data_IF_908986147728
#
_entry.id   IF_908986147728
#
_cell.length_a   1.000
_cell.length_b   1.000
_cell.length_c   1.000
_cell.angle_alpha   90.00
_cell.angle_beta   90.00
_cell.angle_gamma   90.00
#
_symmetry.space_group_name_H-M   'P 1'
#
loop_
_entity.id
_entity.type
_entity.pdbx_description
1 polymer ?
#
# COMPACT_ATOMS: atom_id res chain seq x y z
N UNK A 1 2.84 -8.43 -33.86
CA UNK A 1 3.05 -6.79 -33.68
C UNK A 1 3.90 -6.34 -32.89
N UNK A 2 5.05 -5.99 -32.45
CA UNK A 2 6.12 -5.78 -30.84
C UNK A 2 5.13 -4.41 -30.09
N UNK A 3 4.81 -4.72 -29.35
CA UNK A 3 4.43 -3.41 -28.43
C UNK A 3 5.51 -2.62 -28.04
N UNK A 4 5.18 -1.13 -28.54
CA UNK A 4 5.98 -0.67 -28.18
C UNK A 4 5.68 -0.14 -26.91
N UNK A 5 6.48 -0.78 -25.71
CA UNK A 5 6.40 -0.19 -24.24
C UNK A 5 7.33 0.67 -24.05
N UNK A 6 6.52 2.15 -24.23
CA UNK A 6 6.82 3.06 -24.15
C UNK A 6 8.36 2.95 -22.83
N UNK A 7 8.76 4.13 -22.71
CA UNK A 7 10.25 3.98 -21.85
C UNK A 7 9.74 4.02 -20.02
N UNK A 8 8.40 4.45 -20.18
CA UNK A 8 7.44 4.95 -19.21
C UNK A 8 7.11 3.39 -18.34
N UNK A 9 6.75 2.98 -19.39
CA UNK A 9 5.99 1.64 -19.27
C UNK A 9 7.29 0.29 -18.65
N UNK A 10 8.38 0.61 -19.25
CA UNK A 10 10.00 0.01 -18.48
C UNK A 10 9.89 0.60 -16.89
N UNK A 11 10.29 1.89 -16.97
CA UNK A 11 10.48 2.28 -15.67
C UNK A 11 9.48 2.11 -14.65
N UNK A 12 7.87 1.55 -14.67
CA UNK A 12 6.65 0.85 -14.14
C UNK A 12 7.44 -0.30 -13.38
N UNK A 13 8.05 -1.43 -14.24
CA UNK A 13 9.15 -2.56 -13.44
C UNK A 13 9.45 -2.49 -12.02
N UNK A 14 9.23 -3.83 -11.14
CA UNK A 14 10.38 -2.84 -10.59
C UNK A 14 11.86 -3.12 -10.85
N UNK A 15 12.04 -4.35 -12.28
CA UNK A 15 13.63 -4.03 -12.69
C UNK A 15 13.93 -2.58 -13.35
N UNK A 16 12.77 -1.73 -13.64
CA UNK A 16 12.86 -0.39 -14.19
C UNK A 16 12.95 0.53 -12.74
N UNK A 17 11.83 0.48 -12.36
CA UNK A 17 12.70 1.08 -10.64
C UNK A 17 14.10 1.12 -10.03
N UNK A 18 14.48 -0.47 -10.04
CA UNK A 18 16.53 -0.51 -9.58
C UNK A 18 17.07 -0.23 -10.66
N UNK A 19 17.12 -0.22 -11.81
CA UNK A 19 17.82 0.14 -12.79
C UNK A 19 17.90 1.56 -12.74
N UNK A 20 16.68 2.39 -12.70
CA UNK A 20 16.61 4.08 -12.64
C UNK A 20 17.37 4.42 -11.13
N UNK A 21 17.09 3.51 -10.06
CA UNK A 21 18.06 4.09 -8.71
C UNK A 21 19.37 3.72 -8.98
N UNK A 22 19.72 3.12 -10.03
CA UNK A 22 21.69 2.83 -10.03
C UNK A 22 21.82 3.88 -10.93
N UNK A 23 21.26 4.06 -12.40
CA UNK A 23 21.53 5.65 -13.17
C UNK A 23 21.36 6.39 -12.07
N UNK A 24 20.42 6.64 -10.96
CA UNK A 24 20.61 8.24 -10.37
C UNK A 24 21.42 8.63 -9.41
N UNK A 25 21.99 7.41 -9.03
CA UNK A 25 23.31 6.99 -7.82
C UNK A 25 24.21 7.33 -8.62
N UNK A 26 24.70 6.63 -9.83
CA UNK A 26 25.60 7.13 -10.90
C UNK A 26 26.05 8.19 -11.31
N UNK A 27 25.12 8.96 -11.59
CA UNK A 27 25.03 10.41 -12.02
C UNK A 27 25.01 11.40 -10.89
N UNK A 28 24.66 10.89 -9.54
CA UNK A 28 24.77 11.91 -8.29
C UNK A 28 26.39 11.75 -7.59
N UNK A 29 26.86 10.15 -8.07
CA UNK A 29 28.34 10.19 -7.68
C UNK A 29 28.79 11.04 -8.69
N UNK A 30 29.04 10.94 -9.87
CA UNK A 30 29.43 11.10 -11.22
C UNK A 30 29.42 13.02 -10.81
N UNK A 31 28.42 13.84 -11.01
CA UNK A 31 28.19 14.77 -10.50
C UNK A 31 28.85 15.66 -9.03
N UNK A 32 28.86 15.09 -8.04
CA UNK A 32 29.54 15.38 -7.10
C UNK A 32 31.06 15.13 -7.00
N UNK A 33 32.11 13.81 -7.98
CA UNK A 33 32.71 13.75 -8.01
C UNK A 33 33.47 14.61 -9.36
N UNK A 34 32.97 15.27 -9.78
CA UNK A 34 33.34 16.27 -11.67
C UNK A 34 33.74 17.56 -10.80
N UNK A 35 34.52 18.75 -11.68
CA UNK A 35 34.43 19.53 -11.94
C UNK A 35 33.47 21.02 -11.25
N UNK A 36 32.02 20.06 -11.56
CA UNK A 36 30.49 21.09 -11.33
C UNK A 36 30.69 20.59 -9.89
N UNK A 37 31.38 20.15 -8.86
CA UNK A 37 30.95 19.56 -7.34
C UNK A 37 30.59 20.89 -6.63
N UNK A 38 30.75 21.88 -6.46
CA UNK A 38 30.74 23.09 -6.25
C UNK A 38 29.03 23.11 -6.39
N UNK A 39 28.83 23.56 -7.71
CA UNK A 39 27.47 23.42 -8.07
C UNK A 39 26.17 22.33 -7.27
N UNK A 40 26.67 20.88 -6.94
CA UNK A 40 26.26 19.93 -6.40
C UNK A 40 25.56 20.26 -4.73
N UNK A 41 26.88 20.91 -4.15
CA UNK A 41 27.08 21.14 -2.85
C UNK A 41 26.16 22.29 -2.55
N UNK A 42 25.95 23.25 -3.39
CA UNK A 42 25.64 24.71 -3.44
C UNK A 42 24.00 24.48 -3.63
N UNK A 43 23.51 23.46 -4.47
CA UNK A 43 22.07 23.40 -4.86
C UNK A 43 21.40 22.42 -3.18
N UNK A 44 22.32 21.75 -2.40
CA UNK A 44 21.52 20.81 -0.95
C UNK A 44 21.90 21.81 -0.05
N UNK A 45 22.73 22.69 -0.14
CA UNK A 45 23.27 23.99 0.82
C UNK A 45 21.86 24.77 0.53
N UNK A 46 21.32 25.25 -0.25
CA UNK A 46 20.54 26.21 -0.78
C UNK A 46 18.95 25.98 0.73
N UNK A 47 18.86 26.98 1.31
CA UNK A 47 18.33 27.07 2.61
C UNK A 47 16.67 27.40 1.99
N UNK A 48 15.74 26.67 2.22
CA UNK A 48 14.03 27.08 2.09
C UNK A 48 13.80 26.90 3.85
N UNK A 49 12.99 28.21 3.58
CA UNK A 49 12.79 28.53 5.22
C UNK A 49 11.09 28.98 4.65
N UNK A 50 10.14 28.77 5.71
CA UNK A 50 8.71 28.74 5.53
C UNK A 50 8.31 29.89 7.18
N UNK A 51 8.04 30.66 7.39
CA UNK A 51 7.80 30.93 8.32
C UNK A 51 6.37 31.77 8.12
N UNK A 52 5.52 31.14 9.71
CA UNK A 52 4.00 31.44 9.57
C UNK A 52 3.77 32.14 11.09
N UNK A 53 3.76 33.75 11.05
CA UNK A 53 3.94 34.51 11.79
C UNK A 53 5.30 34.22 13.35
N UNK A 54 5.03 33.88 14.20
CA UNK A 54 6.40 33.48 15.19
C UNK A 54 6.90 31.86 15.25
N UNK A 55 6.56 31.45 14.21
CA UNK A 55 7.16 29.92 13.80
C UNK A 55 7.74 30.18 12.35
N UNK A 56 8.53 29.75 12.00
CA UNK A 56 9.81 29.88 11.46
C UNK A 56 10.62 28.54 11.47
N UNK A 57 10.82 27.64 10.28
CA UNK A 57 11.32 26.25 9.84
C UNK A 57 12.17 26.76 8.69
N UNK A 58 13.80 26.77 9.19
CA UNK A 58 14.46 27.21 8.38
C UNK A 58 15.53 25.77 7.95
N UNK A 59 15.42 25.29 6.69
CA UNK A 59 16.04 24.38 6.65
C UNK A 59 16.81 23.65 5.31
N UNK A 60 18.15 23.12 5.04
CA UNK A 60 18.44 23.09 3.87
C UNK A 60 17.33 22.23 3.12
N UNK A 61 17.82 22.68 1.51
CA UNK A 61 17.01 21.46 0.65
C UNK A 61 17.14 20.23 0.78
N UNK A 62 18.50 19.71 1.45
CA UNK A 62 18.85 18.42 1.95
C UNK A 62 17.82 17.68 3.23
N UNK A 63 17.90 18.70 3.95
CA UNK A 63 17.08 18.08 5.47
C UNK A 63 15.27 18.24 4.87
N UNK A 64 15.24 18.99 4.48
CA UNK A 64 13.45 19.02 3.61
C UNK A 64 13.51 17.91 3.08
N UNK A 65 14.15 17.40 2.22
CA UNK A 65 14.12 15.94 0.80
C UNK A 65 14.39 14.97 1.23
N UNK A 66 15.29 14.71 2.55
CA UNK A 66 15.99 13.71 3.30
C UNK A 66 14.34 13.35 4.25
N UNK A 67 14.14 14.21 5.40
CA UNK A 67 12.97 13.72 6.28
C UNK A 67 12.16 13.66 5.65
N UNK A 68 11.24 14.63 4.43
CA UNK A 68 10.20 14.50 4.09
C UNK A 68 10.42 13.08 2.96
N UNK A 69 11.28 12.50 2.03
CA UNK A 69 11.19 11.21 1.94
C UNK A 69 11.30 10.00 2.70
N UNK A 70 11.76 10.06 3.90
CA UNK A 70 12.48 8.80 4.55
C UNK A 70 10.44 8.92 5.08
N UNK A 71 9.89 10.13 5.51
CA UNK A 71 8.82 9.65 6.44
C UNK A 71 7.99 9.19 5.28
N UNK A 72 7.45 9.45 4.22
CA UNK A 72 6.85 8.50 3.10
C UNK A 72 7.39 7.69 2.98
N UNK A 73 8.78 7.21 2.34
CA UNK A 73 9.16 5.56 2.90
C UNK A 73 8.57 4.89 3.62
N UNK A 74 9.13 5.35 4.83
CA UNK A 74 8.57 4.30 6.15
C UNK A 74 7.27 4.28 6.33
N UNK A 75 6.50 5.56 6.00
CA UNK A 75 5.76 4.96 6.07
C UNK A 75 4.68 4.11 5.11
N UNK A 76 5.00 3.69 3.67
CA UNK A 76 4.66 2.75 2.80
C UNK A 76 5.32 1.69 3.39
N UNK A 77 6.77 1.36 3.61
CA UNK A 77 7.00 -0.02 5.00
C UNK A 77 6.08 -0.11 5.91
N UNK A 78 5.86 0.71 6.44
CA UNK A 78 4.44 0.47 7.89
C UNK A 78 3.23 0.35 7.08
N UNK A 79 2.76 -0.13 6.02
CA UNK A 79 1.57 -0.36 5.23
C UNK A 79 2.16 -1.58 5.18
N UNK A 80 3.51 -2.14 4.53
CA UNK A 80 3.49 -3.39 3.96
C UNK A 80 4.24 -4.15 5.38
N UNK A 81 4.47 -3.56 6.64
CA UNK A 81 4.50 -4.35 7.76
C UNK A 81 2.85 -5.14 8.35
N UNK A 82 2.10 -3.57 8.08
CA UNK A 82 1.23 -4.05 8.68
C UNK A 82 0.23 -5.11 7.49
N UNK A 83 0.28 -4.97 6.13
CA UNK A 83 0.16 -5.90 5.32
C UNK A 83 0.31 -7.43 5.75
N UNK A 84 1.68 -7.68 5.62
CA UNK A 84 2.82 -8.72 5.95
C UNK A 84 1.98 -9.35 7.70
N UNK A 85 1.53 -8.25 8.76
CA UNK A 85 1.17 -8.81 9.83
C UNK A 85 -0.56 -9.44 9.63
N UNK A 86 -1.51 -8.71 9.12
CA UNK A 86 -2.52 -9.20 8.69
C UNK A 86 -3.07 -10.09 7.55
N UNK A 87 -2.20 -10.75 6.58
CA UNK A 87 -2.06 -11.77 5.66
C UNK A 87 -1.38 -12.47 5.54
N UNK A 88 -0.13 -12.00 5.69
CA UNK A 88 1.44 -12.66 5.02
C UNK A 88 1.73 -13.58 6.13
N UNK A 89 3.16 -13.67 5.79
CA UNK A 89 3.94 -14.80 6.25
C UNK A 89 3.85 -14.60 7.92
N UNK A 90 4.22 -13.34 8.53
CA UNK A 90 4.03 -12.62 9.88
C UNK A 90 2.95 -13.17 10.45
N UNK A 91 1.73 -13.75 10.41
CA UNK A 91 0.40 -13.66 10.76
C UNK A 91 0.58 -15.49 11.53
N UNK A 92 1.55 -16.04 10.94
CA UNK A 92 1.42 -17.77 11.45
C UNK A 92 3.34 -17.36 12.43
N UNK A 93 3.15 -17.51 13.71
CA UNK A 93 4.70 -17.69 14.37
C UNK A 93 5.52 -18.36 14.14
N UNK A 94 4.83 -19.41 13.60
CA UNK A 94 6.26 -20.74 13.09
C UNK A 94 6.90 -20.40 11.94
N UNK A 95 6.30 -19.97 11.27
CA UNK A 95 6.62 -19.51 9.58
C UNK A 95 7.52 -18.04 9.95
N UNK A 96 7.15 -17.22 10.96
CA UNK A 96 7.77 -16.11 11.22
C UNK A 96 8.92 -15.76 11.74
N UNK A 97 9.05 -17.06 12.60
CA UNK A 97 10.24 -17.25 13.18
C UNK A 97 11.30 -16.76 12.59
N UNK A 98 11.47 -17.54 11.05
CA UNK A 98 12.74 -17.96 10.27
C UNK A 98 13.16 -16.54 9.97
N UNK A 99 11.76 -15.49 9.16
CA UNK A 99 12.28 -14.43 8.99
C UNK A 99 12.75 -13.24 10.01
N UNK A 100 12.18 -13.36 11.54
CA UNK A 100 12.71 -12.49 12.49
C UNK A 100 13.85 -12.91 13.28
N UNK A 101 14.59 -14.15 13.14
CA UNK A 101 15.80 -14.50 13.30
C UNK A 101 16.69 -13.97 12.51
N UNK A 102 16.40 -14.17 11.31
CA UNK A 102 17.46 -14.21 10.12
C UNK A 102 17.41 -12.74 10.11
N UNK A 103 16.10 -11.25 10.08
CA UNK A 103 16.39 -10.28 10.38
C UNK A 103 17.28 -9.71 11.54
N UNK A 104 17.35 -10.02 12.82
CA UNK A 104 17.76 -10.00 13.95
C UNK A 104 19.08 -9.99 13.86
N UNK A 105 19.50 -11.10 13.14
CA UNK A 105 20.88 -11.78 12.87
C UNK A 105 21.64 -11.10 11.71
N UNK A 106 20.75 -10.55 10.66
CA UNK A 106 21.39 -9.35 9.57
C UNK A 106 21.75 -8.00 10.34
N UNK A 107 21.31 -7.86 11.61
CA UNK A 107 21.34 -6.29 12.36
C UNK A 107 22.59 -6.63 13.45
N UNK A 108 22.01 -7.33 13.89
CA UNK A 108 23.14 -7.97 15.18
C UNK A 108 24.60 -8.54 14.93
N UNK A 109 24.81 -9.49 13.80
CA UNK A 109 25.94 -9.65 13.49
C UNK A 109 27.07 -8.30 12.75
N UNK A 110 26.60 -7.63 11.82
CA UNK A 110 27.13 -6.72 11.13
C UNK A 110 27.64 -5.44 12.19
N UNK A 111 26.49 -5.31 13.38
CA UNK A 111 26.80 -3.86 14.15
C UNK A 111 27.93 -4.65 15.35
N UNK A 112 27.54 -5.72 15.53
CA UNK A 112 28.97 -6.38 16.68
C UNK A 112 30.54 -6.72 16.14
N UNK A 113 30.75 -6.90 14.99
CA UNK A 113 31.44 -6.97 13.67
C UNK A 113 32.35 -5.44 13.52
N UNK A 114 31.36 -4.46 13.35
CA UNK A 114 31.82 -3.43 13.45
C UNK A 114 32.47 -2.47 14.39
N UNK A 115 31.67 -2.81 16.07
CA UNK A 115 32.20 -2.32 17.20
C UNK A 115 32.94 -2.92 17.97
N UNK A 116 33.59 -4.36 17.33
CA UNK A 116 34.79 -4.95 17.39
C UNK A 116 36.08 -4.06 17.01
N UNK A 117 35.79 -3.35 15.24
CA UNK A 117 36.79 -3.37 14.68
C UNK A 117 37.32 -1.51 15.08
N UNK A 118 36.10 -1.32 15.35
CA UNK A 118 35.76 0.71 15.55
C UNK A 118 36.54 1.16 17.06
N UNK A 119 36.34 -0.05 17.60
CA UNK A 119 37.11 0.39 19.19
C UNK A 119 36.05 1.30 19.70
N UNK A 120 36.60 2.44 20.75
CA UNK A 120 36.80 3.55 21.14
C UNK A 120 35.73 4.84 20.34
N UNK A 121 36.47 4.82 19.40
CA UNK A 121 36.53 6.44 19.04
C UNK A 121 35.50 6.58 17.81
N UNK A 122 35.38 5.39 17.02
CA UNK A 122 34.11 5.50 16.58
C UNK A 122 32.58 4.84 16.91
N UNK A 123 32.19 4.47 17.87
CA UNK A 123 31.75 3.43 18.63
C UNK A 123 30.19 4.02 17.95
N UNK A 124 29.99 5.24 17.88
CA UNK A 124 28.73 5.75 17.40
C UNK A 124 28.52 5.68 15.74
N UNK A 125 29.29 5.09 15.36
CA UNK A 125 28.84 5.03 13.74
C UNK A 125 28.09 3.17 13.61
N UNK A 126 27.52 2.56 14.68
CA UNK A 126 27.66 1.16 14.44
C UNK A 126 25.90 1.16 13.90
N UNK A 127 25.11 1.93 13.52
CA UNK A 127 24.30 2.23 13.30
C UNK A 127 24.09 2.38 11.78
N UNK A 128 25.04 2.64 10.85
CA UNK A 128 25.32 3.12 9.60
C UNK A 128 25.59 1.76 8.99
N UNK A 129 25.86 0.48 9.53
CA UNK A 129 26.42 -0.67 9.39
C UNK A 129 24.58 -1.68 9.27
N UNK A 130 23.83 -1.19 9.99
CA UNK A 130 22.57 -1.81 10.49
C UNK A 130 21.60 -1.75 8.86
N UNK A 131 21.46 -0.84 8.29
CA UNK A 131 20.61 -0.30 7.50
C UNK A 131 20.79 -1.24 5.93
N UNK A 132 19.90 -1.67 5.45
CA UNK A 132 19.97 -2.70 4.43
C UNK A 132 18.92 -1.81 3.48
N UNK A 133 19.23 -1.53 2.16
CA UNK A 133 18.29 -1.02 0.92
C UNK A 133 17.40 -1.69 0.70
N UNK A 134 16.35 -2.28 0.60
CA UNK A 134 15.36 -2.94 0.13
C UNK A 134 14.68 -2.58 -1.36
N UNK A 135 14.84 -1.33 -1.80
CA UNK A 135 14.82 -1.03 -3.13
C UNK A 135 16.06 -1.85 -3.83
N UNK A 136 17.42 -1.61 -3.44
CA UNK A 136 18.02 -2.20 -4.06
C UNK A 136 18.53 -3.54 -4.05
N UNK A 137 18.12 -4.58 -3.11
CA UNK A 137 17.44 -5.62 -2.58
C UNK A 137 16.44 -6.07 -3.87
N UNK A 138 15.54 -5.65 -3.73
CA UNK A 138 14.11 -5.87 -4.62
C UNK A 138 14.72 -6.07 -6.23
N UNK A 139 15.52 -4.90 -6.52
CA UNK A 139 15.88 -4.79 -7.56
C UNK A 139 16.60 -6.01 -8.39
N UNK A 140 17.80 -5.88 -7.44
CA UNK A 140 19.22 -6.81 -7.71
C UNK A 140 18.18 -8.45 -7.94
N UNK A 141 17.00 -8.71 -7.06
CA UNK A 141 16.08 -9.76 -7.08
C UNK A 141 15.02 -9.99 -8.30
N UNK A 142 14.83 -8.76 -9.08
CA UNK A 142 14.33 -8.78 -10.24
C UNK A 142 15.23 -9.02 -11.45
N UNK A 143 16.60 -8.27 -11.48
CA UNK A 143 17.38 -8.75 -12.44
C UNK A 143 18.19 -9.95 -12.41
N UNK A 144 17.82 -10.63 -11.27
CA UNK A 144 18.37 -12.11 -11.54
C UNK A 144 17.26 -13.06 -11.11
N UNK A 145 16.22 -12.74 -11.80
CA UNK A 145 14.98 -13.67 -10.97
C UNK A 145 14.30 -14.69 -11.75
N UNK A 146 14.99 -15.08 -13.04
CA UNK A 146 14.85 -16.02 -13.93
C UNK A 146 15.14 -17.22 -13.20
N UNK A 147 16.31 -16.50 -11.98
CA UNK A 147 16.93 -17.92 -11.41
C UNK A 147 16.55 -18.39 -9.89
N UNK A 148 15.54 -17.40 -9.82
CA UNK A 148 15.47 -17.89 -8.33
C UNK A 148 13.76 -18.49 -8.11
N UNK A 149 13.35 -19.27 -7.03
CA UNK A 149 12.29 -19.71 -7.29
C UNK A 149 11.22 -18.56 -6.29
N UNK A 150 10.37 -18.43 -6.50
CA UNK A 150 9.11 -17.83 -6.56
C UNK A 150 8.57 -17.74 -4.43
N UNK A 151 9.17 -18.66 -3.99
CA UNK A 151 9.34 -19.30 -2.69
C UNK A 151 10.26 -18.40 -1.64
N UNK A 152 12.02 -18.24 -2.36
CA UNK A 152 12.36 -17.17 -1.92
C UNK A 152 12.42 -15.66 -2.47
N UNK A 153 11.44 -15.26 -3.04
CA UNK A 153 11.07 -13.64 -3.31
C UNK A 153 10.18 -13.97 -2.33
N UNK A 154 9.10 -14.47 -2.00
CA UNK A 154 8.20 -14.00 -0.67
C UNK A 154 9.07 -14.35 0.22
N UNK A 155 10.12 -15.06 0.59
CA UNK A 155 10.83 -14.90 1.73
C UNK A 155 11.90 -13.54 2.22
N UNK A 156 12.44 -12.99 1.36
CA UNK A 156 13.24 -12.04 0.81
C UNK A 156 12.48 -10.89 1.08
N UNK A 157 10.98 -10.67 0.47
CA UNK A 157 10.12 -9.51 0.80
C UNK A 157 9.79 -9.66 2.31
N UNK A 158 9.43 -10.70 2.84
CA UNK A 158 8.94 -10.98 4.37
C UNK A 158 10.34 -10.15 5.00
N UNK A 159 11.89 -10.38 4.94
CA UNK A 159 12.71 -10.89 5.13
C UNK A 159 13.13 -8.76 5.53
N UNK A 160 13.21 -8.60 4.36
CA UNK A 160 13.19 -6.86 4.58
C UNK A 160 12.17 -5.80 4.93
N UNK A 161 11.52 -6.44 5.37
CA UNK A 161 10.00 -5.70 6.03
C UNK A 161 10.64 -5.69 7.46
N UNK A 162 10.70 -7.07 8.13
CA UNK A 162 11.57 -7.17 9.04
C UNK A 162 12.62 -6.42 9.56
N UNK A 163 13.43 -6.66 8.45
CA UNK A 163 14.89 -5.62 8.72
C UNK A 163 14.90 -4.08 9.03
N UNK A 164 13.62 -3.50 7.76
CA UNK A 164 13.53 -2.29 7.93
C UNK A 164 12.71 -1.65 9.19
N UNK A 165 12.06 -2.26 10.09
CA UNK A 165 10.92 -2.06 10.56
C UNK A 165 12.22 -2.52 12.30
N UNK A 166 13.59 -3.45 12.00
CA UNK A 166 14.20 -3.21 12.68
C UNK A 166 15.27 -2.23 12.62
N UNK A 167 15.75 -1.66 11.93
CA UNK A 167 16.89 -0.56 11.50
C UNK A 167 16.05 0.27 11.77
N UNK A 168 14.65 0.93 11.66
CA UNK A 168 13.97 2.44 12.22
C UNK A 168 13.86 2.03 13.53
N UNK A 169 13.42 1.02 14.21
CA UNK A 169 13.11 0.94 15.52
C UNK A 169 14.57 1.08 16.08
N UNK A 170 15.84 0.67 15.62
CA UNK A 170 17.27 0.54 16.27
C UNK A 170 17.93 2.28 16.05
N UNK A 171 17.54 3.37 15.08
CA UNK A 171 17.64 4.13 14.75
C UNK A 171 17.00 5.44 15.38
N UNK A 172 16.09 4.74 15.88
CA UNK A 172 14.96 5.83 16.80
C UNK A 172 15.35 5.83 18.27
N UNK A 173 15.54 4.81 18.31
CA UNK A 173 15.85 4.60 20.15
C UNK A 173 17.49 5.32 20.64
N UNK A 174 18.41 4.64 20.01
CA UNK A 174 19.41 4.93 19.82
C UNK A 174 20.11 6.13 19.47
N UNK A 175 19.46 7.08 18.57
CA UNK A 175 19.80 8.21 18.02
C UNK A 175 18.71 9.31 18.36
N UNK A 176 17.97 9.37 19.43
CA UNK A 176 17.31 10.60 19.86
C UNK A 176 17.75 11.38 21.14
N UNK A 177 18.16 12.42 20.58
CA UNK A 177 19.30 13.38 21.54
C UNK A 177 17.82 13.91 22.46
N UNK A 178 17.06 15.21 21.56
CA UNK A 178 16.68 16.26 22.73
C UNK A 178 15.36 15.55 21.96
N UNK A 179 14.78 15.49 23.47
CA UNK A 179 12.61 15.42 23.28
C UNK A 179 12.17 16.71 23.46
N UNK A 180 11.07 17.06 22.85
CA UNK A 180 10.66 18.42 23.18
C UNK A 180 8.90 18.07 23.17
N UNK A 181 8.77 17.68 24.73
CA UNK A 181 7.43 17.05 25.13
C UNK A 181 6.20 17.98 24.20
N UNK A 182 6.21 19.38 23.71
CA UNK A 182 4.94 19.94 23.33
C UNK A 182 5.26 19.15 21.88
N UNK A 183 6.27 19.03 21.08
CA UNK A 183 6.15 18.53 19.72
C UNK A 183 5.56 16.86 20.15
N UNK A 184 6.16 16.69 20.55
CA UNK A 184 5.53 15.16 21.16
C UNK A 184 4.14 14.80 21.53
N UNK A 185 3.35 15.66 22.11
CA UNK A 185 2.44 16.00 22.45
C UNK A 185 1.72 16.25 21.06
N UNK A 186 1.53 16.56 20.17
CA UNK A 186 1.42 17.14 18.78
C UNK A 186 1.22 15.85 17.89
N UNK A 187 2.77 15.17 18.13
CA UNK A 187 2.75 13.98 17.37
C UNK A 187 1.68 13.03 17.45
N UNK A 188 1.62 12.40 19.45
CA UNK A 188 0.53 11.54 20.05
C UNK A 188 -0.42 11.76 19.30
N UNK A 189 -1.17 13.46 19.43
CA UNK A 189 -2.56 13.64 19.23
C UNK A 189 -3.03 12.93 17.81
N UNK A 190 -1.70 13.44 16.51
CA UNK A 190 -1.87 12.90 15.15
C UNK A 190 -2.12 11.44 15.29
N UNK A 191 -1.25 10.80 15.45
CA UNK A 191 -1.48 9.79 16.02
C UNK A 191 -2.50 8.55 16.37
N UNK A 192 -3.47 9.62 17.51
CA UNK A 192 -4.74 9.23 18.10
C UNK A 192 -5.70 9.55 16.89
N UNK A 193 -5.16 10.79 16.20
CA UNK A 193 -6.62 11.61 15.29
C UNK A 193 -6.63 10.44 13.78
N UNK A 194 -5.55 9.47 13.48
CA UNK A 194 -5.17 8.85 12.27
C UNK A 194 -5.34 7.64 12.90
N UNK A 195 -4.96 6.69 14.14
CA UNK A 195 -6.18 6.32 14.59
C UNK A 195 -7.73 5.77 14.73
N UNK A 196 -8.34 7.15 15.20
CA UNK A 196 -10.32 7.15 15.42
C UNK A 196 -10.30 7.64 13.79
N UNK A 197 -9.51 8.00 12.87
CA UNK A 197 -10.12 8.08 11.29
C UNK A 197 -10.08 6.54 10.96
N UNK A 198 -9.12 5.66 11.20
CA UNK A 198 -9.19 4.42 10.54
C UNK A 198 -10.50 3.79 11.30
N UNK A 199 -11.06 3.89 12.38
CA UNK A 199 -12.26 3.02 13.02
C UNK A 199 -13.35 3.39 12.25
N UNK A 200 -13.07 4.72 11.89
CA UNK A 200 -14.37 5.41 10.52
C UNK A 200 -14.94 4.82 9.44
N UNK A 201 -13.92 3.94 9.09
CA UNK A 201 -14.22 3.01 7.41
C UNK A 201 -14.03 4.08 6.26
N UNK A 202 -14.13 5.51 6.68
CA UNK A 202 -14.01 6.50 5.47
C UNK A 202 -12.53 6.27 4.67
N UNK A 203 -12.86 6.15 3.62
CA UNK A 203 -11.51 5.82 2.51
C UNK A 203 -10.90 7.06 1.62
N UNK A 204 -11.15 7.92 2.64
CA UNK A 204 -11.03 9.23 1.81
C UNK A 204 -9.25 9.14 2.24
N UNK A 205 -8.67 9.62 1.22
CA UNK A 205 -6.85 9.10 1.26
C UNK A 205 -6.54 10.82 1.94
N UNK A 206 -7.58 11.75 1.40
CA UNK A 206 -6.85 13.44 2.33
C UNK A 206 -6.74 13.45 3.49
N UNK A 207 -7.71 12.92 4.75
CA UNK A 207 -7.88 13.17 5.70
C UNK A 207 -6.43 12.46 6.57
N UNK A 208 -6.21 11.22 5.77
CA UNK A 208 -4.99 10.23 6.41
C UNK A 208 -3.60 11.31 5.66
N UNK A 209 -3.49 11.61 4.72
CA UNK A 209 -2.40 12.41 4.06
C UNK A 209 -2.12 13.96 4.75
N UNK A 210 -2.82 14.42 5.33
CA UNK A 210 -3.19 15.53 6.13
C UNK A 210 -2.76 15.65 7.90
N UNK A 211 -2.82 14.00 8.63
CA UNK A 211 -2.69 14.26 9.67
C UNK A 211 -1.30 13.05 9.28
N UNK A 212 -0.78 12.81 8.42
CA UNK A 212 0.65 12.59 8.19
C UNK A 212 1.67 13.75 8.07
N UNK A 213 0.93 14.45 7.68
CA UNK A 213 1.90 16.16 7.11
C UNK A 213 2.16 16.62 8.44
N UNK A 214 0.70 16.46 9.48
CA UNK A 214 0.57 17.26 10.80
C UNK A 214 1.91 16.35 11.29
N UNK A 215 2.18 15.12 11.68
CA UNK A 215 3.13 14.36 12.04
C UNK A 215 4.19 14.47 12.21
N UNK A 216 4.38 14.60 10.99
CA UNK A 216 6.17 14.65 10.15
C UNK A 216 6.49 16.37 10.51
N UNK A 217 5.46 17.24 10.53
CA UNK A 217 5.88 18.42 11.39
C UNK A 217 6.18 18.34 12.86
N UNK A 218 5.38 17.62 13.38
CA UNK A 218 5.84 17.82 14.60
C UNK A 218 6.83 16.46 14.57
N UNK A 219 7.56 16.03 14.29
CA UNK A 219 8.59 15.32 14.21
C UNK A 219 10.33 16.08 14.25
N UNK A 220 9.77 17.10 13.24
CA UNK A 220 11.12 18.36 13.18
C UNK A 220 11.48 19.25 14.62
N UNK A 221 10.44 18.82 15.51
CA UNK A 221 10.16 20.02 16.11
C UNK A 221 10.65 18.91 17.81
N UNK A 222 10.24 17.60 17.61
CA UNK A 222 10.47 16.81 18.97
C UNK A 222 11.63 16.30 18.70
N UNK A 223 12.69 16.07 17.83
CA UNK A 223 13.71 15.22 18.15
C UNK A 223 13.65 13.75 17.41
N UNK A 224 12.04 13.43 17.54
CA UNK A 224 12.38 11.98 17.25
C UNK A 224 12.02 11.75 15.50
N UNK A 225 13.07 10.98 15.13
CA UNK A 225 13.26 10.45 14.02
C UNK A 225 11.97 10.52 12.78
N UNK A 226 11.98 11.40 11.51
CA UNK A 226 11.14 11.28 10.80
C UNK A 226 10.20 10.21 11.03
N UNK A 227 11.59 9.02 10.12
CA UNK A 227 11.18 7.84 10.24
C UNK A 227 10.11 6.62 10.40
N UNK A 228 10.58 7.07 12.08
CA UNK A 228 9.42 6.40 13.01
C UNK A 228 7.81 6.68 12.95
N UNK A 229 7.37 8.03 12.72
CA UNK A 229 6.66 9.03 12.43
C UNK A 229 6.09 8.32 11.52
N UNK A 230 6.70 7.77 10.26
CA UNK A 230 6.12 7.41 9.15
C UNK A 230 5.95 5.92 9.31
N UNK A 231 6.52 5.06 9.73
CA UNK A 231 6.57 3.48 10.34
C UNK A 231 5.41 3.92 11.18
N UNK A 232 5.13 4.02 12.14
CA UNK A 232 3.89 3.93 13.08
C UNK A 232 2.75 4.68 12.34
N UNK A 233 2.93 5.82 11.53
CA UNK A 233 1.53 6.11 10.87
C UNK A 233 1.03 4.81 9.89
N UNK A 234 1.86 4.57 9.11
CA UNK A 234 1.75 2.93 8.17
C UNK A 234 0.95 2.12 9.00
N UNK A 235 1.58 2.00 10.21
CA UNK A 235 1.36 0.22 10.82
C UNK A 235 -0.20 0.83 11.72
N UNK A 236 -0.65 1.86 11.59
CA UNK A 236 -1.74 2.55 12.10
C UNK A 236 -3.29 2.87 10.93
N UNK A 237 -2.77 2.85 9.71
CA UNK A 237 -3.46 2.72 8.75
C UNK A 237 -4.24 1.47 8.45
N UNK A 238 -5.44 0.68 8.21
CA UNK A 238 -6.00 -0.60 8.22
C UNK A 238 -5.61 -0.70 7.25
N UNK A 239 -4.65 -1.72 6.94
CA UNK A 239 -4.95 -2.91 5.84
C UNK A 239 -6.27 -3.88 6.02
N UNK A 240 -7.10 -3.68 4.73
CA UNK A 240 -8.41 -4.96 5.05
C UNK A 240 -8.18 -5.76 4.24
N UNK A 241 -7.89 -6.74 4.37
CA UNK A 241 -7.97 -7.71 3.48
C UNK A 241 -9.66 -7.64 2.73
N UNK A 242 -9.51 -8.32 1.70
CA UNK A 242 -10.79 -7.95 0.47
C UNK A 242 -11.60 -9.77 1.29
N UNK A 243 -12.27 -9.08 1.94
CA UNK A 243 -12.87 -10.44 2.38
C UNK A 243 -13.78 -11.32 1.27
N UNK A 244 -13.42 -12.36 1.43
CA UNK A 244 -14.22 -13.44 0.51
C UNK A 244 -15.31 -13.40 -0.20
N UNK A 245 -16.21 -12.73 0.52
CA UNK A 245 -17.46 -12.26 0.28
C UNK A 245 -17.97 -10.70 -0.64
N UNK A 246 -16.52 -10.13 -0.45
CA UNK A 246 -16.47 -8.59 -1.14
C UNK A 246 -16.50 -9.37 -2.31
N UNK A 247 -15.11 -9.92 -2.95
CA UNK A 247 -14.83 -10.44 -4.16
C UNK A 247 -16.13 -11.05 -4.72
N UNK A 248 -17.08 -12.26 -3.89
CA UNK A 248 -18.12 -12.64 -4.76
C UNK A 248 -19.12 -11.84 -4.85
N UNK A 249 -19.32 -10.76 -4.02
CA UNK A 249 -19.98 -9.64 -4.20
C UNK A 249 -19.91 -9.24 -5.30
N UNK A 250 -18.64 -8.64 -5.60
CA UNK A 250 -18.04 -7.64 -6.71
C UNK A 250 -18.02 -8.55 -8.01
N UNK A 251 -18.24 -9.96 -8.16
CA UNK A 251 -18.17 -10.85 -9.57
C UNK A 251 -20.05 -10.90 -9.68
N UNK A 252 -20.38 -11.01 -8.41
CA UNK A 252 -22.03 -11.22 -8.75
C UNK A 252 -22.22 -10.20 -9.62
N UNK A 253 -22.44 -8.88 -8.87
CA UNK A 253 -22.85 -7.45 -9.14
C UNK A 253 -21.62 -6.80 -10.94
N UNK A 254 -20.78 -7.42 -11.23
CA UNK A 254 -20.14 -7.51 -12.51
C UNK A 254 -21.04 -8.46 -13.24
N UNK A 255 -21.19 -9.29 -12.91
CA UNK A 255 -22.09 -10.71 -14.13
C UNK A 255 -23.39 -9.88 -13.78
N UNK A 256 -23.98 -9.31 -13.07
CA UNK A 256 -25.56 -8.61 -12.81
C UNK A 256 -25.37 -7.21 -13.94
N UNK A 257 -24.53 -6.73 -14.11
CA UNK A 257 -24.09 -5.76 -15.03
C UNK A 257 -23.74 -5.92 -15.85
N UNK A 258 -23.14 -6.84 -16.66
CA UNK A 258 -22.62 -7.42 -18.03
C UNK A 258 -24.22 -7.92 -18.60
N UNK A 259 -24.77 -8.81 -18.06
CA UNK A 259 -25.96 -9.22 -18.42
C UNK A 259 -27.58 -8.25 -18.33
N UNK A 260 -27.30 -7.14 -17.70
CA UNK A 260 -27.79 -6.04 -17.98
C UNK A 260 -27.32 -4.54 -17.50
N UNK A 261 -26.68 -4.00 -19.09
CA UNK A 261 -25.87 -2.91 -18.68
C UNK A 261 -27.16 -1.77 -18.58
N UNK A 262 -28.18 -1.57 -17.53
CA UNK A 262 -29.04 -0.74 -17.38
C UNK A 262 -28.83 -0.22 -16.07
N UNK A 263 -28.58 1.20 -15.97
CA UNK A 263 -28.84 1.97 -14.60
C UNK A 263 -30.12 1.76 -14.32
N UNK A 264 -29.91 0.68 -13.23
CA UNK A 264 -31.56 0.69 -12.27
C UNK A 264 -30.95 0.69 -10.56
N UNK A 265 -32.18 1.47 -10.31
CA UNK A 265 -31.72 2.21 -8.55
C UNK A 265 -31.71 0.81 -7.71
N UNK A 266 -31.03 0.95 -6.19
CA UNK A 266 -30.91 -0.12 -5.44
C UNK A 266 -31.93 -0.75 -5.28
N UNK A 267 -32.06 -2.11 -4.90
CA UNK A 267 -33.06 -3.12 -4.61
C UNK A 267 -33.64 -2.66 -3.17
N UNK A 268 -34.95 -2.15 -3.20
CA UNK A 268 -36.34 -2.44 -2.14
C UNK A 268 -37.45 -3.66 -2.16
N UNK A 269 -36.61 -4.18 -3.06
CA UNK A 269 -38.07 -5.10 -3.21
C UNK A 269 -37.35 -6.73 -3.10
N UNK A 270 -37.19 -6.68 -1.96
CA UNK A 270 -36.84 -8.01 -1.26
C UNK A 270 -37.72 -8.16 -0.29
N UNK A 271 -39.13 -7.46 -0.03
CA UNK A 271 -40.10 -7.98 1.29
C UNK A 271 -41.39 -8.94 0.39
N UNK A 272 -41.36 -9.20 -1.08
CA UNK A 272 -42.59 -9.78 -2.07
C UNK A 272 -42.63 -10.87 -2.01
N UNK A 273 -41.29 -11.99 -1.82
CA UNK A 273 -41.10 -13.54 -2.29
C UNK A 273 -41.16 -14.88 -1.34
N UNK A 274 -42.12 -14.36 -0.62
CA UNK A 274 -42.25 -15.68 -0.16
C UNK A 274 -43.44 -16.01 0.04
N UNK A 275 -43.91 -16.59 -1.28
CA UNK A 275 -44.55 -17.53 -1.76
C UNK A 275 -44.79 -17.83 -3.10
N UNK A 276 -44.12 -19.54 -3.04
CA UNK A 276 -45.03 -20.22 -4.17
C UNK A 276 -43.97 -19.76 -5.76
N UNK A 277 -43.49 -21.13 -6.17
CA UNK A 277 -43.16 -20.81 -7.29
C UNK A 277 -43.83 -20.80 -8.33
N UNK A 278 -43.50 -20.15 -9.38
CA UNK A 278 -44.18 -20.93 -10.54
C UNK A 278 -42.90 -20.18 -12.01
N UNK A 279 -43.39 -21.49 -12.96
CA UNK A 279 -42.68 -21.89 -14.14
C UNK A 279 -42.86 -20.43 -14.78
N UNK A 280 -41.63 -19.95 -15.81
CA UNK A 280 -41.53 -19.02 -16.83
C UNK A 280 -42.87 -18.39 -17.74
N UNK A 281 -43.58 -19.07 -17.90
CA UNK A 281 -44.77 -19.12 -18.65
C UNK A 281 -45.87 -17.79 -17.91
N UNK A 282 -45.87 -16.99 -16.67
CA UNK A 282 -46.55 -16.45 -16.41
C UNK A 282 -46.42 -15.36 -15.90
N UNK A 283 -45.54 -14.88 -16.37
CA UNK A 283 -44.65 -13.55 -16.70
C UNK A 283 -45.31 -13.10 -17.80
N UNK A 284 -45.10 -13.65 -19.15
CA UNK A 284 -45.85 -13.17 -20.32
C UNK A 284 -47.25 -12.83 -20.38
N UNK A 285 -48.11 -13.69 -19.46
CA UNK A 285 -49.78 -13.65 -19.37
C UNK A 285 -50.38 -12.18 -18.83
N UNK A 286 -49.67 -11.93 -17.28
CA UNK A 286 -50.19 -10.45 -16.71
C UNK A 286 -49.79 -9.41 -17.64
N UNK A 287 -48.80 -9.39 -18.06
CA UNK A 287 -48.11 -8.04 -18.90
C UNK A 287 -49.56 -7.53 -20.42
N UNK A 288 -50.20 -8.69 -20.98
CA UNK A 288 -51.03 -8.64 -21.83
C UNK A 288 -52.61 -8.28 -21.46
N UNK A 289 -53.00 -8.25 -19.77
CA UNK A 289 -53.85 -7.48 -19.24
C UNK A 289 -54.22 -6.38 -18.72
N UNK A 290 -53.16 -5.71 -19.53
CA UNK A 290 -53.61 -3.87 -19.49
C UNK A 290 -54.01 -3.43 -20.57
N UNK A 291 -55.10 -3.33 -21.26
CA UNK A 291 -55.23 -2.38 -21.94
C UNK A 291 -54.49 -2.06 -23.67
N UNK A 292 -55.90 -2.51 -24.70
CA UNK A 292 -56.16 -1.94 -25.81
C UNK A 292 -55.20 -2.58 -26.80
N UNK A 293 -55.14 -3.75 -27.52
CA UNK A 293 -55.29 -3.93 -29.35
C UNK A 293 -56.35 -5.23 -29.73
N UNK A 294 -57.27 -4.27 -30.39
CA UNK A 294 -58.17 -4.81 -30.97
C UNK A 294 -57.56 -5.60 -32.05
N UNK A 295 -58.14 -7.10 -32.41
CA UNK A 295 -58.79 -7.48 -33.47
C UNK A 295 -57.09 -8.58 -34.03
N UNK A 296 -56.91 -9.39 -34.06
CA UNK A 296 -56.25 -10.25 -34.76
C UNK A 296 -56.67 -11.89 -34.81
N UNK A 297 -57.25 -12.00 -36.02
CA UNK A 297 -58.49 -13.27 -36.01
C UNK A 297 -57.79 -14.57 -36.34
N UNK A 298 -58.53 -15.88 -36.06
CA UNK A 298 -58.22 -16.79 -36.24
C UNK A 298 -57.19 -17.70 -37.43
N UNK A 299 -56.80 -18.55 -38.01
CA UNK A 299 -56.95 -19.08 -38.61
C UNK A 299 -57.34 -19.93 -40.46
N UNK A 300 -56.36 -20.24 -40.98
CA UNK A 300 -56.46 -21.61 -41.38
C UNK A 300 -55.07 -22.24 -41.99
N UNK A 301 -54.88 -23.55 -41.29
CA UNK A 301 -54.87 -24.81 -41.62
C UNK A 301 -54.82 -26.07 -40.63
N UNK A 302 -55.60 -26.79 -40.61
CA UNK A 302 -55.40 -27.83 -39.87
C UNK A 302 -54.77 -28.91 -39.75
N UNK A 303 -54.13 -29.26 -38.70
CA UNK A 303 -54.08 -30.57 -38.07
C UNK A 303 -53.48 -32.11 -38.71
N UNK A 304 -53.00 -32.80 -38.47
CA UNK A 304 -53.40 -33.91 -37.10
C UNK A 304 -52.03 -33.89 -36.18
N UNK A 305 -52.53 -35.02 -34.72
CA UNK A 305 -52.87 -35.42 -34.50
C UNK A 305 -53.69 -35.56 -33.20
N UNK A 306 -55.10 -35.75 -32.54
CA UNK A 306 -55.44 -35.97 -31.15
C UNK A 306 -55.33 -37.56 -30.90
N UNK A 307 -55.22 -37.67 -29.59
CA UNK A 307 -55.95 -38.48 -28.82
C UNK A 307 -54.62 -38.10 -27.13
N UNK A 308 -55.39 -38.40 -26.27
CA UNK A 308 -56.58 -39.27 -25.49
C UNK A 308 -57.65 -38.95 -24.40
N UNK A 309 -58.60 -39.30 -25.06
CA UNK A 309 -59.82 -39.32 -23.99
C UNK A 309 -59.92 -40.24 -22.62
N UNK A 310 -60.66 -39.63 -21.72
CA UNK A 310 -60.95 -40.53 -20.58
C UNK A 310 -62.00 -40.89 -20.69
N UNK A 311 -62.51 -41.61 -20.13
CA UNK A 311 -63.86 -42.66 -19.31
C UNK A 311 -63.25 -43.63 -18.33
N UNK A 312 -64.23 -44.03 -17.49
CA UNK A 312 -65.82 -43.25 -17.51
C UNK A 312 -66.27 -42.05 -16.54
#
# INVERSE_FOLDING_TARGET
MPQDRSLLGRLRSEPGAALLLVVVTVVALAWANSPWSHSYHELWETHLSVALGSFGLDLSLHHWVNDGLMVIFFFVVGLEVRQELAVGSLRDRRRALVPLVAGFLGVAVPAAIYLAIAGREAAAGWGAVVGTDTAFLLGALALVGPAMSNQLRIFLLTLTVVDDFLAVSIIGVFYTEDLQVWALLVALLALVALYLLGRTRQWRSSPYVAIVIVLWLATLESGIHPSIAGMVAGLLVPAYETHRSHVEDAQSRFRDFWQSPRPTPPARCSGAWRARSPSTSDCTSRCAARRRCSSCRSSPWRTPASTCAATP
#
